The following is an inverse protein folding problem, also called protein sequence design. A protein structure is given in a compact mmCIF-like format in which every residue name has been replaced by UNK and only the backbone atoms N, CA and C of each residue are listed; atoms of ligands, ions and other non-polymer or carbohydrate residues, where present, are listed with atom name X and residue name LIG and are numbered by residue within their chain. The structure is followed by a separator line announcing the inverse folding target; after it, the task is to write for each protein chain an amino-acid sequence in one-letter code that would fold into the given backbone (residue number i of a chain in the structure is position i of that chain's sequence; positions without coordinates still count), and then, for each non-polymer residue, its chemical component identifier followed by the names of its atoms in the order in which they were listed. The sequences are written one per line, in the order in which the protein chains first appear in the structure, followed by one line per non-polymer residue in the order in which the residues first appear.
data_IF_846454738178
#
_entry.id   IF_846454738178
#
_cell.length_a   1.000
_cell.length_b   1.000
_cell.length_c   1.000
_cell.angle_alpha   90.00
_cell.angle_beta   90.00
_cell.angle_gamma   90.00
#
_symmetry.space_group_name_H-M   'P 1'
#
loop_
_entity.id
_entity.type
_entity.pdbx_description
1 polymer ?
#
# COMPACT_ATOMS: atom_id res chain seq x y z
N UNK A 1 -9.86 29.38 17.60
CA UNK A 1 -8.20 29.22 18.22
C UNK A 1 -8.06 29.38 16.71
N UNK A 2 -7.42 30.48 16.15
CA UNK A 2 -7.13 30.70 14.90
C UNK A 2 -5.50 30.01 14.85
N UNK A 3 -5.11 29.61 13.98
CA UNK A 3 -3.60 28.89 13.59
C UNK A 3 -3.01 30.32 12.80
N UNK A 4 -2.61 30.10 13.92
CA UNK A 4 -1.57 30.75 13.60
C UNK A 4 -0.08 30.47 12.59
N UNK A 5 0.73 31.00 11.66
CA UNK A 5 1.40 30.64 10.54
C UNK A 5 2.79 30.31 11.43
N UNK A 6 3.59 29.28 10.69
CA UNK A 6 3.22 28.31 9.73
C UNK A 6 2.14 27.52 9.89
N UNK A 7 1.44 26.89 9.06
CA UNK A 7 0.46 26.43 9.14
C UNK A 7 0.32 25.21 7.64
N UNK A 8 0.44 23.97 8.22
CA UNK A 8 0.03 22.83 6.70
C UNK A 8 -1.35 22.67 6.18
N UNK A 9 -1.77 22.60 5.44
CA UNK A 9 -2.85 22.50 4.41
C UNK A 9 -2.64 21.09 3.52
N UNK A 10 -3.95 20.39 4.10
CA UNK A 10 -4.02 19.25 3.63
C UNK A 10 -4.95 18.91 2.07
N UNK A 11 -4.98 17.87 1.32
CA UNK A 11 -5.90 17.42 0.59
C UNK A 11 -7.08 17.01 1.03
N UNK A 12 -7.37 16.95 2.10
CA UNK A 12 -8.32 16.08 3.17
C UNK A 12 -9.17 17.24 3.35
N UNK A 13 -8.70 18.54 3.21
CA UNK A 13 -9.88 19.93 3.90
C UNK A 13 -9.37 20.26 5.56
N UNK A 14 -8.27 19.66 5.98
CA UNK A 14 -7.93 19.60 7.46
C UNK A 14 -6.62 20.32 7.60
N UNK A 15 -6.38 21.55 8.45
CA UNK A 15 -5.31 22.60 8.71
C UNK A 15 -4.47 22.29 10.04
N UNK A 16 -3.54 22.23 9.86
CA UNK A 16 -2.70 21.98 11.41
C UNK A 16 -1.56 23.11 11.31
N UNK A 17 -1.07 23.64 12.65
CA UNK A 17 0.00 23.95 12.97
C UNK A 17 1.34 23.37 12.33
N UNK A 18 2.62 23.94 11.76
CA UNK A 18 3.24 22.87 11.48
C UNK A 18 4.22 21.87 12.60
N UNK A 19 4.07 22.27 13.29
CA UNK A 19 4.50 21.82 14.95
C UNK A 19 3.11 20.59 15.50
N UNK A 20 2.26 20.73 15.10
CA UNK A 20 0.99 19.62 14.98
C UNK A 20 0.59 18.67 13.88
N UNK A 21 1.46 18.97 13.06
CA UNK A 21 1.12 18.25 12.23
C UNK A 21 2.22 17.01 12.16
N UNK A 22 2.02 15.20 11.67
CA UNK A 22 2.83 14.58 12.11
C UNK A 22 3.83 14.48 10.62
N UNK A 23 4.90 14.90 11.31
CA UNK A 23 6.36 14.75 10.38
C UNK A 23 6.67 12.75 10.48
N UNK A 24 7.10 12.70 8.79
CA UNK A 24 7.21 11.05 8.50
C UNK A 24 8.54 11.46 7.51
N UNK A 25 9.84 10.55 7.66
CA UNK A 25 10.34 10.75 6.64
C UNK A 25 10.10 9.37 5.02
N UNK A 26 9.88 10.21 4.09
CA UNK A 26 9.78 9.61 2.84
C UNK A 26 10.53 8.32 2.72
N UNK A 27 9.46 7.07 2.17
CA UNK A 27 10.38 6.04 1.81
C UNK A 27 11.41 5.93 0.63
N UNK A 28 11.25 7.30 -0.21
CA UNK A 28 10.96 7.10 -1.65
C UNK A 28 12.05 8.46 -2.09
N UNK A 29 12.59 9.19 -0.96
CA UNK A 29 13.00 10.78 -1.06
C UNK A 29 13.70 10.66 0.49
N UNK A 30 14.85 11.60 0.42
CA UNK A 30 15.22 12.29 1.66
C UNK A 30 14.98 13.56 2.47
N UNK A 31 13.17 13.35 1.99
CA UNK A 31 12.11 14.79 2.62
C UNK A 31 11.70 13.92 3.52
N UNK A 32 11.44 15.23 4.58
CA UNK A 32 10.47 14.98 5.78
C UNK A 32 8.71 15.43 4.42
N UNK A 33 7.58 14.62 4.94
CA UNK A 33 6.53 14.57 4.28
C UNK A 33 5.46 14.81 5.55
N UNK A 34 4.35 15.65 5.73
CA UNK A 34 3.26 15.10 6.96
C UNK A 34 2.15 14.99 6.20
N UNK A 35 1.74 13.94 7.61
CA UNK A 35 0.83 13.32 7.34
C UNK A 35 -0.25 14.35 8.20
N UNK A 36 -1.65 13.89 7.76
CA UNK A 36 -2.82 14.79 8.33
C UNK A 36 -3.41 14.04 9.89
N UNK A 37 -3.16 14.68 10.72
CA UNK A 37 -3.54 13.45 12.12
C UNK A 37 -4.84 12.99 11.99
N UNK A 38 -5.84 12.84 11.54
CA UNK A 38 -7.24 12.90 11.53
C UNK A 38 -7.43 11.62 10.45
N UNK A 39 -6.77 11.98 9.40
CA UNK A 39 -6.83 10.76 8.27
C UNK A 39 -5.90 9.94 8.03
N UNK A 40 -4.63 10.30 8.59
CA UNK A 40 -3.62 9.18 8.13
C UNK A 40 -3.84 7.55 8.88
N UNK A 41 -4.13 7.32 9.78
CA UNK A 41 -4.76 5.82 9.94
C UNK A 41 -5.69 5.30 8.83
N UNK A 42 -6.81 5.77 8.56
CA UNK A 42 -7.59 5.24 7.39
C UNK A 42 -6.66 5.44 6.06
N UNK A 43 -5.89 6.28 5.91
CA UNK A 43 -5.03 6.92 4.64
C UNK A 43 -3.91 5.39 4.56
N UNK A 44 -3.60 5.08 5.07
CA UNK A 44 -2.60 3.71 5.37
C UNK A 44 -3.71 2.28 5.17
N UNK A 45 -4.65 2.18 6.01
CA UNK A 45 -5.41 1.05 5.36
C UNK A 45 -5.63 0.83 4.23
N UNK A 46 -6.24 2.42 3.34
CA UNK A 46 -6.27 2.45 2.05
C UNK A 46 -5.01 2.02 0.90
N UNK A 47 -4.20 2.38 1.28
CA UNK A 47 -2.81 2.40 0.88
C UNK A 47 -2.54 1.02 1.13
N UNK A 48 -2.70 -0.17 1.94
CA UNK A 48 -2.29 -1.44 1.98
C UNK A 48 -3.09 -2.10 0.93
N UNK A 49 -4.60 -1.80 1.40
CA UNK A 49 -5.56 -2.22 0.40
C UNK A 49 -5.36 -1.87 -1.16
N UNK A 50 -4.54 -1.10 -1.46
CA UNK A 50 -4.45 -0.75 -3.11
C UNK A 50 -3.34 -1.69 -3.35
N UNK A 51 -2.10 -2.17 -2.36
CA UNK A 51 -1.02 -2.38 -2.77
C UNK A 51 -1.20 -4.08 -2.31
N UNK A 52 -2.14 -4.75 -1.62
CA UNK A 52 -2.63 -5.51 -1.68
C UNK A 52 -3.08 -6.14 -3.05
N UNK A 53 -4.01 -5.27 -3.40
CA UNK A 53 -4.95 -5.73 -4.42
C UNK A 53 -3.65 -5.75 -5.75
N UNK A 54 -2.74 -5.09 -5.75
CA UNK A 54 -1.74 -4.83 -7.24
C UNK A 54 -0.43 -6.01 -6.92
N UNK A 55 -0.38 -6.94 -5.30
CA UNK A 55 0.93 -7.94 -5.58
C UNK A 55 -0.40 -8.99 -6.37
N UNK A 56 -1.87 -9.08 -5.74
CA UNK A 56 -2.49 -10.47 -5.98
C UNK A 56 -2.62 -10.34 -7.62
N UNK A 57 -2.87 -8.73 -8.16
CA UNK A 57 -3.27 -8.80 -9.59
C UNK A 57 -1.64 -9.70 -10.09
N UNK A 58 -0.64 -9.12 -9.87
CA UNK A 58 0.81 -9.48 -10.25
C UNK A 58 0.79 -11.42 -10.19
N UNK A 59 0.58 -11.55 -9.44
CA UNK A 59 0.67 -12.59 -8.98
C UNK A 59 -0.27 -13.75 -9.69
N UNK A 60 -1.58 -13.35 -10.14
CA UNK A 60 -2.24 -13.62 -11.05
C UNK A 60 -2.36 -13.67 -12.87
N UNK A 61 -1.61 -12.52 -13.08
CA UNK A 61 -0.95 -12.85 -14.33
C UNK A 61 0.13 -13.68 -14.64
N UNK A 62 1.20 -13.30 -13.63
CA UNK A 62 1.95 -14.79 -13.50
C UNK A 62 1.62 -15.85 -13.82
N UNK A 63 0.70 -16.48 -12.98
CA UNK A 63 0.03 -17.68 -12.58
C UNK A 63 -0.32 -18.15 -14.19
N UNK A 64 -1.38 -17.24 -15.13
CA UNK A 64 -2.03 -17.77 -16.14
C UNK A 64 -1.10 -17.52 -17.13
N UNK A 65 0.09 -16.56 -17.02
CA UNK A 65 1.43 -16.53 -17.98
C UNK A 65 2.11 -18.37 -18.04
N UNK A 66 2.09 -18.28 -16.33
CA UNK A 66 2.70 -19.79 -16.57
C UNK A 66 1.90 -21.25 -17.33
N UNK A 67 0.80 -21.14 -16.96
CA UNK A 67 -0.46 -21.87 -17.09
C UNK A 67 -0.51 -22.20 -18.69
N UNK A 68 -0.42 -20.88 -19.48
CA UNK A 68 -0.16 -21.08 -20.98
C UNK A 68 0.76 -21.48 -21.55
N UNK A 69 1.71 -20.98 -21.00
CA UNK A 69 3.13 -22.17 -21.50
C UNK A 69 3.76 -23.43 -20.89
N UNK A 70 3.35 -23.88 -20.23
CA UNK A 70 3.72 -25.00 -20.17
C UNK A 70 2.96 -26.07 -20.57
N UNK A 71 3.37 -26.90 -20.92
CA UNK A 71 2.92 -28.24 -21.22
C UNK A 71 1.97 -29.23 -20.17
N UNK A 72 2.53 -29.22 -18.95
CA UNK A 72 2.01 -29.79 -17.50
C UNK A 72 1.26 -28.81 -16.99
N UNK A 73 -0.11 -28.53 -17.63
CA UNK A 73 -0.94 -27.34 -16.49
C UNK A 73 -1.70 -27.75 -15.50
N UNK A 74 -1.84 -29.37 -15.37
CA UNK A 74 -2.06 -29.82 -14.01
C UNK A 74 -1.17 -29.73 -12.88
N UNK A 75 0.00 -29.83 -12.95
CA UNK A 75 1.43 -29.53 -12.37
C UNK A 75 1.13 -28.45 -11.98
N UNK A 76 1.21 -27.06 -12.91
CA UNK A 76 0.84 -25.84 -12.52
C UNK A 76 0.03 -25.18 -11.29
N UNK A 77 -0.97 -25.80 -11.69
CA UNK A 77 -1.92 -25.47 -11.21
C UNK A 77 -2.04 -26.37 -9.62
N UNK A 78 -1.30 -27.45 -9.23
CA UNK A 78 -1.35 -28.01 -8.09
C UNK A 78 0.02 -27.69 -7.25
N UNK A 79 0.82 -26.71 -8.07
CA UNK A 79 1.91 -26.23 -7.29
C UNK A 79 1.57 -24.78 -6.88
N UNK A 80 0.70 -24.17 -7.56
CA UNK A 80 0.81 -23.06 -7.44
C UNK A 80 -0.56 -22.99 -6.25
N UNK A 81 -1.31 -23.99 -6.16
CA UNK A 81 -2.71 -24.29 -4.42
C UNK A 81 -1.80 -24.37 -3.73
N UNK A 82 -0.69 -25.38 -3.95
CA UNK A 82 0.44 -26.17 -3.01
C UNK A 82 1.00 -25.01 -2.37
N UNK A 83 1.63 -24.12 -2.91
CA UNK A 83 2.00 -22.90 -2.31
C UNK A 83 1.02 -22.05 -1.42
N UNK A 84 -0.13 -21.64 -2.50
CA UNK A 84 -0.80 -20.64 -1.51
C UNK A 84 -1.57 -21.83 -0.22
N UNK A 85 -1.64 -22.88 -0.22
CA UNK A 85 -2.08 -23.67 1.07
C UNK A 85 -1.49 -23.82 2.19
N UNK A 86 -0.22 -24.27 1.67
CA UNK A 86 0.61 -24.62 2.61
C UNK A 86 2.04 -23.65 3.31
N UNK A 87 2.08 -22.59 2.34
CA UNK A 87 3.22 -21.43 3.02
C UNK A 87 2.18 -20.79 4.52
N UNK A 88 2.72 -21.49 5.41
CA UNK A 88 2.72 -20.74 6.85
C UNK A 88 3.45 -20.90 7.00
N UNK A 89 3.81 -19.60 7.88
CA UNK A 89 4.26 -18.52 8.48
C UNK A 89 6.15 -18.55 8.44
#
# INVERSE_FOLDING_TARGET
MDLDLPCIHFFCEHSFHEHCAYAIESTTSSEIIYECPLCSGDNRKWLDLINNQRVDKDIHETFHRKLDNQQDKFGVIAEFLGHRLFDKE
#
